data_IF_700503944295
#
_entry.id   IF_700503944295
#
_cell.length_a   1.000
_cell.length_b   1.000
_cell.length_c   1.000
_cell.angle_alpha   90.00
_cell.angle_beta   90.00
_cell.angle_gamma   90.00
#
_symmetry.space_group_name_H-M   'P 1'
#
loop_
_entity.id
_entity.type
_entity.pdbx_description
1 polymer ?
#
# COMPACT_ATOMS: atom_id res chain seq x y z
N UNK A 1 8.42 -33.32 -2.29
CA UNK A 1 7.37 -32.56 -1.51
C UNK A 1 7.39 -30.95 -2.39
N UNK A 2 6.11 -30.75 -2.66
CA UNK A 2 6.23 -29.28 -3.62
C UNK A 2 4.97 -28.82 -2.57
N UNK A 3 5.89 -27.40 -2.07
CA UNK A 3 4.78 -26.41 -1.34
C UNK A 3 3.96 -25.36 -2.46
N UNK A 4 2.50 -25.71 -2.22
CA UNK A 4 2.26 -24.73 -3.37
C UNK A 4 2.42 -23.28 -2.42
N UNK A 5 3.11 -22.58 -2.99
CA UNK A 5 3.24 -21.12 -2.36
C UNK A 5 2.21 -20.48 -2.98
N UNK A 6 0.48 -20.73 -2.21
CA UNK A 6 -0.52 -19.73 -2.66
C UNK A 6 0.19 -18.65 -2.89
N UNK A 7 0.51 -17.66 -4.07
CA UNK A 7 0.68 -16.42 -4.32
C UNK A 7 -0.64 -15.47 -4.15
N UNK A 8 -0.29 -14.73 -2.66
CA UNK A 8 -1.41 -13.75 -2.12
C UNK A 8 -2.00 -13.64 -3.26
N UNK A 9 -3.61 -13.89 -2.85
CA UNK A 9 -4.66 -14.08 -3.90
C UNK A 9 -4.92 -12.54 -4.38
N UNK A 10 -4.85 -12.26 -5.99
CA UNK A 10 -5.23 -11.55 -6.75
C UNK A 10 -6.29 -11.23 -6.13
N UNK A 11 -7.50 -11.46 -5.59
CA UNK A 11 -8.84 -11.14 -5.47
C UNK A 11 -9.01 -11.84 -4.11
N UNK A 12 -9.63 -10.67 -3.52
CA UNK A 12 -10.37 -10.70 -2.10
C UNK A 12 -11.76 -10.91 -2.33
N UNK A 13 -12.55 -11.23 -1.49
CA UNK A 13 -14.31 -11.25 -1.03
C UNK A 13 -13.93 -10.76 0.22
N UNK A 14 -14.96 -9.84 0.34
CA UNK A 14 -15.27 -9.00 1.09
C UNK A 14 -16.26 -9.92 2.71
N UNK A 15 -16.13 -9.64 3.12
CA UNK A 15 -16.75 -10.51 4.55
C UNK A 15 -17.66 -9.67 4.96
N UNK A 16 -18.86 -10.45 5.45
CA UNK A 16 -20.45 -9.74 6.00
C UNK A 16 -19.62 -9.33 7.45
N UNK A 17 -19.85 -7.84 7.51
CA UNK A 17 -19.40 -6.75 8.77
C UNK A 17 -17.88 -6.23 8.93
N UNK A 18 -17.06 -6.68 7.52
CA UNK A 18 -15.92 -5.78 7.52
C UNK A 18 -16.39 -4.56 6.76
N UNK A 19 -15.60 -3.36 7.12
CA UNK A 19 -15.54 -2.27 6.96
C UNK A 19 -14.71 -2.14 5.56
N UNK A 20 -14.54 -1.14 4.83
CA UNK A 20 -13.66 -0.72 3.87
C UNK A 20 -12.49 -0.27 4.61
N UNK A 21 -12.90 0.64 5.33
CA UNK A 21 -11.10 1.11 6.43
C UNK A 21 -10.75 -0.19 6.65
N UNK A 22 -11.27 -1.55 7.11
CA UNK A 22 -10.31 -2.90 7.95
C UNK A 22 -9.60 -3.40 6.76
N UNK A 23 -10.50 -3.70 5.72
CA UNK A 23 -10.12 -4.77 4.50
C UNK A 23 -8.68 -4.12 3.80
N UNK A 24 -9.20 -2.36 3.53
CA UNK A 24 -7.96 -1.50 3.75
C UNK A 24 -6.37 -1.37 4.07
N UNK A 25 -7.00 -1.52 5.81
CA UNK A 25 -5.86 -2.01 6.40
C UNK A 25 -5.18 -3.09 6.54
N UNK A 26 -6.13 -3.84 6.34
CA UNK A 26 -5.63 -5.37 6.68
C UNK A 26 -4.57 -6.44 5.16
N UNK A 27 -5.30 -5.98 4.25
CA UNK A 27 -4.42 -6.23 2.92
C UNK A 27 -3.64 -5.04 2.58
N UNK A 28 -3.55 -3.44 2.99
CA UNK A 28 -2.73 -2.69 3.10
C UNK A 28 -2.56 -1.88 1.06
N UNK A 29 -3.72 -2.08 1.03
CA UNK A 29 -4.75 -1.20 0.13
C UNK A 29 -5.30 -0.55 -0.29
N UNK A 30 -5.23 0.80 -0.90
CA UNK A 30 -6.18 1.57 -1.50
C UNK A 30 -7.51 0.90 -2.27
N UNK A 31 -8.61 0.77 -1.68
CA UNK A 31 -9.85 0.17 -1.89
C UNK A 31 -11.04 1.08 -1.78
N UNK A 32 -11.65 1.43 -3.01
CA UNK A 32 -12.39 2.43 -3.81
C UNK A 32 -13.76 2.33 -2.20
N UNK A 33 -14.14 3.16 -1.75
CA UNK A 33 -15.74 3.26 -0.74
C UNK A 33 -16.52 2.62 -1.30
N UNK A 34 -17.20 2.27 -2.45
CA UNK A 34 -18.50 1.62 -3.01
C UNK A 34 -18.45 -0.05 -2.62
N UNK A 35 -17.66 -0.26 -1.61
CA UNK A 35 -17.51 -2.36 -1.63
C UNK A 35 -18.28 -2.61 -0.53
N UNK A 36 -19.30 -3.56 -1.26
CA UNK A 36 -20.17 -4.27 -0.80
C UNK A 36 -19.71 -5.46 -0.16
N UNK A 37 -20.81 -5.86 0.92
CA UNK A 37 -20.36 -7.55 1.45
C UNK A 37 -21.07 -8.60 -0.03
N UNK A 38 -20.10 -9.59 0.34
CA UNK A 38 -19.83 -10.33 -0.78
C UNK A 38 -19.49 -9.94 -2.25
N UNK A 39 -18.71 -8.65 -2.30
CA UNK A 39 -17.91 -8.39 -3.24
C UNK A 39 -16.76 -9.00 -3.68
N UNK A 40 -16.52 -9.42 -4.73
CA UNK A 40 -14.59 -9.76 -5.23
C UNK A 40 -14.18 -8.31 -5.39
N UNK A 41 -12.87 -8.14 -4.75
CA UNK A 41 -12.17 -6.74 -5.31
C UNK A 41 -10.85 -7.62 -5.55
N UNK A 42 -10.53 -6.99 -6.65
CA UNK A 42 -9.19 -7.49 -7.31
C UNK A 42 -8.18 -6.67 -6.39
N UNK A 43 -7.48 -7.20 -5.62
CA UNK A 43 -6.02 -6.78 -5.06
C UNK A 43 -4.87 -6.61 -5.91
N UNK A 44 -4.50 -5.46 -6.15
CA UNK A 44 -3.44 -4.73 -7.24
C UNK A 44 -1.86 -6.00 -6.79
N UNK A 45 -1.27 -6.45 -7.24
CA UNK A 45 -0.35 -7.13 -7.87
C UNK A 45 0.94 -6.37 -7.06
N UNK A 46 0.77 -4.74 -6.54
CA UNK A 46 1.83 -4.04 -5.80
C UNK A 46 1.84 -4.05 -4.37
N UNK A 47 3.31 -3.96 -4.11
CA UNK A 47 3.26 -3.98 -2.39
C UNK A 47 2.83 -2.31 -2.15
N UNK A 48 1.78 -2.05 -1.46
CA UNK A 48 1.81 -1.12 -1.02
C UNK A 48 2.48 -0.98 0.87
N UNK A 49 2.94 -0.07 1.24
CA UNK A 49 2.99 0.54 2.67
C UNK A 49 2.29 1.59 2.96
N UNK A 50 1.82 1.30 4.74
CA UNK A 50 0.89 2.81 4.84
C UNK A 50 1.83 3.47 5.99
N UNK A 51 1.89 4.71 4.77
CA UNK A 51 2.78 6.22 5.57
C UNK A 51 2.07 6.39 6.36
N UNK A 52 2.66 7.34 7.87
CA UNK A 52 1.91 8.14 8.59
C UNK A 52 2.50 9.59 8.03
N UNK A 53 1.74 10.35 7.03
CA UNK A 53 2.31 11.70 6.86
C UNK A 53 2.83 12.68 8.25
N UNK A 54 3.94 12.94 8.29
CA UNK A 54 4.52 14.57 9.09
C UNK A 54 4.08 15.81 8.53
N UNK A 55 4.01 16.75 9.95
CA UNK A 55 3.83 18.19 9.22
C UNK A 55 5.26 18.38 8.49
N UNK A 56 4.71 19.16 6.93
CA UNK A 56 5.85 19.75 6.24
C UNK A 56 5.76 18.64 4.93
N UNK A 57 5.03 17.29 5.08
CA UNK A 57 5.22 16.26 4.44
C UNK A 57 4.41 16.50 2.70
N UNK A 58 4.65 16.62 1.42
CA UNK A 58 3.82 16.83 0.40
C UNK A 58 3.91 15.21 -0.15
N UNK A 59 3.26 15.58 -1.57
CA UNK A 59 3.13 14.13 -2.14
C UNK A 59 4.59 13.83 -2.47
N UNK A 60 4.77 15.14 -3.22
CA UNK A 60 6.39 14.78 -4.02
C UNK A 60 7.57 14.45 -2.76
N UNK A 61 7.50 14.94 -1.68
CA UNK A 61 8.43 14.57 -0.26
C UNK A 61 8.67 13.25 -0.01
N UNK A 62 7.27 11.93 -0.01
CA UNK A 62 6.91 10.81 -0.12
C UNK A 62 7.71 10.35 -0.55
N UNK A 63 6.88 10.30 -2.29
CA UNK A 63 7.43 9.76 -3.19
C UNK A 63 8.41 9.42 -3.32
N UNK A 64 9.51 10.74 -3.33
CA UNK A 64 10.97 10.72 -3.03
C UNK A 64 11.61 10.03 -2.30
N UNK A 65 10.93 9.70 -1.03
CA UNK A 65 11.32 8.94 0.58
C UNK A 65 11.34 7.55 -0.18
N UNK A 66 10.30 7.01 -0.89
CA UNK A 66 9.94 5.70 -1.20
C UNK A 66 10.11 5.43 -3.08
N UNK A 67 10.85 5.82 -3.47
CA UNK A 67 11.05 5.58 -5.28
C UNK A 67 9.69 5.64 -5.81
N UNK A 68 8.60 6.39 -5.55
CA UNK A 68 7.28 6.61 -6.20
C UNK A 68 7.10 7.48 -6.94
N UNK A 69 6.12 7.65 -7.70
CA UNK A 69 5.87 9.15 -8.85
C UNK A 69 4.66 9.82 -7.65
N UNK A 70 4.89 11.17 -7.42
CA UNK A 70 4.18 12.10 -6.71
C UNK A 70 2.97 12.07 -7.31
N UNK A 71 2.24 11.95 -8.86
CA UNK A 71 1.00 11.68 -9.35
C UNK A 71 0.36 10.07 -9.24
N UNK A 72 1.18 9.18 -9.46
CA UNK A 72 0.63 8.25 -8.65
C UNK A 72 -0.03 8.12 -7.08
N UNK A 73 1.01 8.69 -6.51
CA UNK A 73 0.47 8.64 -5.38
C UNK A 73 -0.74 9.93 -5.01
N UNK A 74 -0.77 11.06 -5.54
CA UNK A 74 -1.98 11.76 -5.89
C UNK A 74 -3.26 10.72 -6.36
N UNK A 75 -3.10 10.24 -7.22
CA UNK A 75 -4.23 9.52 -7.93
C UNK A 75 -4.63 8.56 -6.67
N UNK A 76 -3.51 7.74 -6.54
CA UNK A 76 -4.50 7.12 -5.26
C UNK A 76 -4.30 6.99 -3.89
N UNK A 77 -4.17 8.46 -3.39
CA UNK A 77 -4.75 9.03 -1.90
C UNK A 77 -5.87 10.06 -1.77
N UNK A 78 -5.50 10.31 -3.16
CA UNK A 78 -6.40 11.59 -2.89
C UNK A 78 -6.31 12.88 -2.42
N UNK A 79 -7.07 13.97 -2.80
CA UNK A 79 -6.99 15.71 -2.00
C UNK A 79 -5.31 15.90 -0.83
N UNK A 80 -5.64 16.57 -0.28
CA UNK A 80 -4.16 17.06 0.17
C UNK A 80 -3.41 16.55 1.55
N UNK A 81 -2.38 16.48 1.85
CA UNK A 81 -1.57 15.71 2.40
C UNK A 81 -1.42 16.42 3.58
N UNK A 82 -1.92 16.14 5.06
CA UNK A 82 -2.13 16.56 6.13
C UNK A 82 -1.20 15.42 7.44
N UNK A 83 -0.51 16.70 8.29
CA UNK A 83 -0.22 15.80 9.55
C UNK A 83 -0.85 14.30 10.36
N UNK A 84 -0.20 13.59 10.55
CA UNK A 84 -0.97 12.19 11.37
C UNK A 84 -1.91 11.32 10.19
N UNK A 85 -1.82 12.26 8.71
CA UNK A 85 -2.89 11.21 7.42
C UNK A 85 -2.37 10.07 7.03
N UNK A 86 -2.94 8.85 7.32
CA UNK A 86 -2.37 7.99 6.60
C UNK A 86 -2.42 7.62 4.64
N UNK A 87 -1.26 7.58 4.40
CA UNK A 87 -0.72 7.36 2.88
C UNK A 87 -0.53 5.92 2.57
N UNK A 88 -0.96 5.18 1.28
CA UNK A 88 -0.60 4.19 1.14
C UNK A 88 0.39 4.91 -0.42
N UNK A 89 1.52 4.27 -0.26
CA UNK A 89 2.71 4.25 -0.91
C UNK A 89 3.10 3.02 -1.48
N UNK A 90 2.61 3.29 -2.79
CA UNK A 90 3.61 2.16 -3.86
C UNK A 90 4.97 1.42 -3.40
N UNK A 91 5.42 0.48 -3.22
CA UNK A 91 6.38 0.32 -2.74
C UNK A 91 7.20 -0.51 -4.09
N UNK A 92 8.13 -0.24 -5.17
CA UNK A 92 8.93 -1.06 -6.47
C UNK A 92 9.80 -1.81 -5.52
N UNK A 93 9.26 -3.08 -6.02
CA UNK A 93 10.70 -4.01 -5.17
C UNK A 93 11.38 -4.20 -5.19
N UNK A 94 12.20 -3.12 -5.58
CA UNK A 94 13.84 -2.88 -5.67
C UNK A 94 14.96 -2.25 -4.38
N UNK A 95 13.91 -1.97 -3.68
CA UNK A 95 13.93 -0.86 -2.32
C UNK A 95 14.55 -1.90 -1.02
N UNK A 96 13.89 -2.74 -0.84
CA UNK A 96 14.14 -3.82 0.49
C UNK A 96 15.30 -4.36 0.26
N UNK A 97 16.49 -4.19 -0.48
CA UNK A 97 17.74 -4.91 -0.84
C UNK A 97 19.06 -4.19 -0.36
N UNK A 98 18.55 -3.16 0.79
CA UNK A 98 19.91 -2.48 1.38
C UNK A 98 20.14 -1.93 2.33
N UNK A 99 20.15 -3.16 3.23
CA UNK A 99 20.26 -2.53 5.30
C UNK A 99 21.56 -3.44 5.37
N UNK A 100 21.63 -4.57 4.59
CA UNK A 100 22.32 -5.93 5.41
C UNK A 100 23.53 -6.10 4.53
N UNK A 101 24.40 -5.57 3.75
CA UNK A 101 25.72 -5.56 3.59
C UNK A 101 26.71 -5.30 4.58
N UNK A 102 27.71 -6.62 5.11
CA UNK A 102 28.77 -6.64 6.10
C UNK A 102 29.82 -5.68 5.63
N UNK A 103 30.42 -4.36 6.03
CA UNK A 103 31.39 -3.93 5.58
C UNK A 103 32.14 -4.73 4.80
N UNK A 104 32.47 -4.89 3.67
CA UNK A 104 34.27 -5.52 3.17
C UNK A 104 35.09 -5.20 3.76
N UNK A 105 35.77 -5.99 4.61
CA UNK A 105 37.54 -5.70 5.10
C UNK A 105 37.62 -4.66 5.93
#
# INVERSE_FOLDING_TARGET
MYELKISKGLFYRVKKGQSVADISRGLGIPISEDVREGQIIAVPAGRFKIYSAKPGDSFASVAAAFGAEAEELEKLNGGAVYPTRRLFVPISASSDENQNQPPFI
#
